data_IF_718530069951
#
_entry.id   IF_718530069951
#
_cell.length_a   1.000
_cell.length_b   1.000
_cell.length_c   1.000
_cell.angle_alpha   90.00
_cell.angle_beta   90.00
_cell.angle_gamma   90.00
#
_symmetry.space_group_name_H-M   'P 1'
#
loop_
_entity.id
_entity.type
_entity.pdbx_description
1 polymer ?
#
# COMPACT_ATOMS: atom_id res chain seq x y z
N UNK A 1 -8.09 76.57 18.47
CA UNK A 1 -6.70 76.55 18.38
C UNK A 1 -6.55 75.64 19.61
N UNK A 2 -5.56 74.69 19.47
CA UNK A 2 -5.26 73.03 20.30
C UNK A 2 -6.37 72.06 20.56
N UNK A 3 -6.69 71.41 19.74
CA UNK A 3 -5.96 69.59 19.82
C UNK A 3 -5.22 68.93 20.84
N UNK A 4 -5.76 67.81 21.65
CA UNK A 4 -5.18 66.53 20.97
C UNK A 4 -5.77 65.64 22.65
N UNK A 5 -6.39 64.65 21.88
CA UNK A 5 -6.91 63.06 22.72
C UNK A 5 -5.70 62.52 22.94
N UNK A 6 -5.72 62.10 24.24
CA UNK A 6 -4.94 60.73 24.34
C UNK A 6 -5.65 59.86 25.18
N UNK A 7 -6.61 59.22 24.53
CA UNK A 7 -6.88 57.54 25.28
C UNK A 7 -5.99 56.46 25.33
N UNK A 8 -5.13 56.28 26.53
CA UNK A 8 -3.78 55.37 26.53
C UNK A 8 -4.98 54.10 26.73
N UNK A 9 -4.46 53.19 25.97
CA UNK A 9 -4.75 52.01 26.66
C UNK A 9 -5.54 50.94 27.18
N UNK A 10 -6.72 50.03 26.71
CA UNK A 10 -7.15 48.85 27.26
C UNK A 10 -8.00 47.85 26.26
N UNK A 11 -7.14 46.59 26.06
CA UNK A 11 -7.54 45.48 25.26
C UNK A 11 -7.04 44.78 23.97
N UNK A 12 -5.92 44.37 24.38
CA UNK A 12 -5.17 43.48 23.31
C UNK A 12 -5.36 42.69 23.78
N UNK A 13 -5.74 41.22 23.62
CA UNK A 13 -5.80 39.86 24.47
C UNK A 13 -6.79 39.13 24.10
N UNK A 14 -6.74 38.46 22.53
CA UNK A 14 -7.39 36.69 22.13
C UNK A 14 -6.44 37.00 20.79
N UNK A 15 -5.28 36.49 20.68
CA UNK A 15 -4.70 35.96 19.43
C UNK A 15 -4.13 34.71 19.90
N UNK A 16 -3.91 33.90 20.15
CA UNK A 16 -3.74 32.71 20.81
C UNK A 16 -4.30 31.52 20.43
N UNK A 17 -3.09 30.40 19.51
CA UNK A 17 -2.95 29.10 19.29
C UNK A 17 -4.20 28.70 18.70
N UNK A 18 -3.65 28.63 17.05
CA UNK A 18 -4.73 27.14 16.28
C UNK A 18 -3.46 26.81 15.40
N UNK A 19 -2.23 26.60 15.86
CA UNK A 19 -1.23 26.21 15.05
C UNK A 19 -0.92 24.98 16.69
N UNK A 20 -0.68 23.50 16.11
CA UNK A 20 0.28 22.74 17.47
C UNK A 20 -0.89 21.46 17.31
N UNK A 21 -1.23 20.89 16.54
CA UNK A 21 -1.74 19.90 16.82
C UNK A 21 -1.16 18.62 16.08
N UNK A 22 -0.05 19.24 15.18
CA UNK A 22 1.32 18.45 13.99
C UNK A 22 2.80 18.28 15.30
N UNK A 23 2.27 18.72 16.52
CA UNK A 23 3.51 18.79 17.34
C UNK A 23 3.77 18.23 18.53
N UNK A 24 2.54 17.11 18.67
CA UNK A 24 2.69 16.10 19.41
C UNK A 24 3.27 14.83 18.83
N UNK A 25 3.75 14.39 17.77
CA UNK A 25 4.76 13.90 17.73
C UNK A 25 3.86 12.18 17.36
N UNK A 26 2.69 12.51 17.37
CA UNK A 26 1.72 11.28 17.80
C UNK A 26 1.66 10.72 15.87
N UNK A 27 2.37 11.11 15.15
CA UNK A 27 2.59 10.16 13.93
C UNK A 27 2.88 8.66 13.67
N UNK A 28 1.49 7.90 13.39
CA UNK A 28 1.52 6.65 13.25
C UNK A 28 3.04 6.34 12.91
N UNK A 29 3.50 5.49 13.97
CA UNK A 29 5.15 4.93 13.83
C UNK A 29 5.74 3.90 12.45
N UNK A 30 4.67 4.62 11.36
CA UNK A 30 4.33 2.88 10.45
C UNK A 30 5.02 3.92 9.08
N UNK A 31 5.57 3.22 8.54
CA UNK A 31 5.15 4.12 7.23
C UNK A 31 4.56 2.62 5.94
N UNK A 32 4.06 3.13 5.69
CA UNK A 32 3.69 2.29 3.94
C UNK A 32 5.21 2.26 3.77
N UNK A 33 5.27 0.76 3.06
CA UNK A 33 6.35 -0.06 1.86
C UNK A 33 5.38 -0.79 1.16
N UNK A 34 6.02 -0.33 0.02
CA UNK A 34 5.65 -1.84 -1.19
C UNK A 34 6.01 -3.18 -0.48
N UNK A 35 4.95 -4.17 -0.83
CA UNK A 35 5.54 -5.15 -0.42
C UNK A 35 6.52 -6.27 -1.22
N UNK A 36 7.47 -6.65 -0.43
CA UNK A 36 8.61 -7.44 -0.39
C UNK A 36 8.20 -8.97 -0.85
N UNK A 37 8.67 -9.35 -2.31
CA UNK A 37 8.02 -10.68 -2.75
C UNK A 37 8.57 -11.92 -1.88
N UNK A 38 8.08 -12.85 -1.48
CA UNK A 38 8.73 -14.24 -1.42
C UNK A 38 8.87 -14.56 -2.90
N UNK A 39 10.61 -15.18 -2.87
CA UNK A 39 10.59 -15.61 -3.67
C UNK A 39 10.94 -16.87 -3.70
N UNK A 40 10.04 -18.15 -4.37
CA UNK A 40 10.55 -19.33 -4.24
C UNK A 40 10.96 -19.86 -5.67
N UNK A 41 10.61 -21.06 -5.86
CA UNK A 41 11.87 -21.71 -7.03
C UNK A 41 11.23 -21.39 -8.37
N UNK A 42 9.89 -21.17 -8.13
CA UNK A 42 9.27 -20.60 -9.62
C UNK A 42 9.01 -19.41 -9.54
N UNK A 43 9.10 -18.24 -8.74
CA UNK A 43 9.34 -17.04 -8.94
C UNK A 43 8.75 -16.50 -7.61
N UNK A 44 7.63 -15.79 -7.59
CA UNK A 44 6.76 -14.82 -6.52
C UNK A 44 5.60 -15.85 -6.19
N UNK A 45 5.22 -16.35 -5.34
CA UNK A 45 4.31 -16.83 -4.26
C UNK A 45 3.17 -15.89 -5.01
N UNK A 46 2.31 -16.00 -5.91
CA UNK A 46 0.99 -15.48 -6.61
C UNK A 46 0.25 -16.97 -7.01
N UNK A 47 -1.15 -17.12 -6.45
CA UNK A 47 -1.70 -17.53 -6.89
C UNK A 47 -3.58 -17.33 -7.27
N UNK A 48 -3.69 -17.59 -8.18
CA UNK A 48 -4.87 -17.33 -9.20
C UNK A 48 -5.63 -18.38 -9.92
N UNK A 49 -7.07 -18.57 -10.07
CA UNK A 49 -7.25 -19.40 -10.87
C UNK A 49 -6.75 -19.31 -12.07
N UNK A 50 -7.01 -20.34 -13.31
CA UNK A 50 -6.68 -20.54 -14.24
C UNK A 50 -7.81 -20.14 -15.23
N UNK A 51 -9.03 -20.40 -14.52
CA UNK A 51 -10.10 -20.22 -15.54
C UNK A 51 -10.98 -19.39 -14.06
N UNK A 52 -12.00 -18.65 -14.68
CA UNK A 52 -13.06 -17.82 -13.90
C UNK A 52 -13.84 -17.41 -15.08
N UNK A 53 -15.31 -16.99 -13.95
CA UNK A 53 -16.44 -16.45 -15.10
C UNK A 53 -16.62 -14.73 -15.19
N UNK A 54 -16.88 -14.63 -16.42
CA UNK A 54 -17.29 -13.30 -16.63
C UNK A 54 -18.44 -12.66 -15.44
N UNK A 55 -18.10 -11.44 -15.31
CA UNK A 55 -18.81 -11.05 -13.93
C UNK A 55 -18.88 -11.58 -12.60
N UNK A 56 -18.28 -13.07 -12.56
CA UNK A 56 -17.83 -13.33 -11.26
C UNK A 56 -16.56 -12.96 -10.57
N UNK A 57 -16.58 -12.30 -9.17
CA UNK A 57 -15.46 -12.19 -8.47
C UNK A 57 -14.72 -13.69 -7.98
N UNK A 58 -13.44 -13.92 -8.18
CA UNK A 58 -12.68 -14.54 -7.84
C UNK A 58 -11.27 -14.22 -6.88
N UNK A 59 -11.28 -15.27 -6.07
CA UNK A 59 -9.73 -14.54 -5.14
C UNK A 59 -8.49 -14.80 -5.84
N UNK A 60 -7.61 -13.35 -5.79
CA UNK A 60 -6.19 -13.37 -5.86
C UNK A 60 -5.28 -13.72 -5.08
N UNK A 61 -4.71 -14.41 -4.64
CA UNK A 61 -3.67 -14.44 -2.97
C UNK A 61 -2.09 -14.28 -3.74
N UNK A 62 -1.78 -14.11 -2.65
CA UNK A 62 0.07 -12.61 -3.23
C UNK A 62 0.24 -13.04 -1.87
N UNK A 63 1.39 -13.51 -1.64
CA UNK A 63 2.39 -13.84 -0.91
C UNK A 63 3.86 -13.36 -0.38
N UNK A 64 3.90 -12.59 0.15
CA UNK A 64 5.06 -11.56 0.79
C UNK A 64 5.80 -11.64 1.71
N UNK A 65 7.13 -11.47 1.89
CA UNK A 65 8.01 -11.38 3.17
C UNK A 65 8.33 -10.36 3.75
N UNK A 66 8.02 -10.27 5.24
CA UNK A 66 9.15 -9.30 6.43
C UNK A 66 9.18 -9.74 7.20
N UNK A 67 9.93 -8.68 8.30
CA UNK A 67 10.40 -8.94 9.33
C UNK A 67 9.23 -8.37 10.65
N UNK A 68 10.40 -8.73 11.94
CA UNK A 68 9.66 -8.62 13.37
C UNK A 68 8.73 -7.30 13.21
N UNK A 69 8.97 -5.79 13.44
CA UNK A 69 8.48 -4.81 13.00
C UNK A 69 7.40 -4.23 11.78
N UNK A 70 7.05 -5.70 10.93
CA UNK A 70 6.16 -5.65 10.10
C UNK A 70 5.13 -6.16 10.38
N UNK A 71 4.05 -5.23 9.62
CA UNK A 71 2.40 -5.33 9.66
C UNK A 71 2.14 -5.19 8.49
N UNK A 72 0.89 -6.77 8.02
CA UNK A 72 0.45 -6.97 6.78
C UNK A 72 -0.30 -5.56 6.31
N UNK A 73 -0.36 -4.71 5.42
CA UNK A 73 -1.55 -3.72 5.01
C UNK A 73 -2.03 -4.06 3.93
N UNK A 74 -2.67 -2.96 3.04
CA UNK A 74 -3.91 -3.24 2.09
C UNK A 74 -2.83 -3.72 0.67
N UNK A 75 -3.78 -4.08 -0.19
CA UNK A 75 -3.44 -3.89 -1.47
C UNK A 75 -4.62 -3.27 -2.25
N UNK A 76 -3.97 -2.11 -2.97
CA UNK A 76 -4.39 -1.41 -4.23
C UNK A 76 -4.94 -1.91 -5.24
N UNK A 77 -5.67 -2.27 -6.00
CA UNK A 77 -6.48 -3.19 -6.97
C UNK A 77 -6.80 -1.56 -8.04
N UNK A 78 -6.25 -1.82 -9.05
CA UNK A 78 -7.04 -1.17 -10.23
C UNK A 78 -6.95 -2.11 -11.60
N UNK A 79 -8.42 -1.93 -12.01
CA UNK A 79 -8.90 -3.25 -13.09
C UNK A 79 -9.13 -2.16 -14.33
N UNK A 80 -8.36 -2.86 -15.48
CA UNK A 80 -9.26 -2.11 -16.68
C UNK A 80 -9.54 -3.13 -17.51
N UNK A 81 -10.84 -3.20 -17.23
CA UNK A 81 -12.10 -3.89 -18.26
C UNK A 81 -11.41 -4.01 -19.47
N UNK A 82 -11.62 -3.02 -20.36
CA UNK A 82 -11.25 -2.84 -21.76
C UNK A 82 -10.05 -3.53 -22.34
N UNK A 83 -8.97 -3.40 -21.64
CA UNK A 83 -7.84 -4.00 -21.91
C UNK A 83 -7.76 -5.65 -20.86
N UNK A 84 -8.84 -5.96 -19.97
CA UNK A 84 -8.92 -6.94 -19.36
C UNK A 84 -7.51 -7.05 -18.53
N UNK A 85 -6.97 -5.97 -17.66
CA UNK A 85 -5.96 -5.60 -17.17
C UNK A 85 -6.18 -5.92 -15.68
N UNK A 86 -5.28 -6.40 -14.56
CA UNK A 86 -5.05 -5.81 -13.36
C UNK A 86 -4.30 -5.49 -12.41
N UNK A 87 -3.96 -4.54 -12.42
CA UNK A 87 -2.85 -4.24 -11.38
C UNK A 87 -2.81 -4.52 -10.04
N UNK A 88 -1.83 -5.03 -8.91
CA UNK A 88 -2.14 -4.92 -7.76
C UNK A 88 -0.78 -4.70 -7.19
N UNK A 89 -1.26 -3.59 -6.37
CA UNK A 89 -0.13 -3.46 -5.20
C UNK A 89 -0.12 -3.86 -4.09
N UNK A 90 0.46 -4.60 -3.64
CA UNK A 90 0.59 -4.80 -2.16
C UNK A 90 1.37 -4.22 -1.02
N UNK A 91 0.92 -3.54 -0.23
CA UNK A 91 1.77 -2.90 0.79
C UNK A 91 1.66 -3.59 2.20
N UNK A 92 2.84 -3.32 2.72
CA UNK A 92 3.31 -3.37 4.29
C UNK A 92 3.53 -2.36 5.02
N UNK A 93 3.30 -2.41 6.20
CA UNK A 93 3.83 -1.72 7.28
C UNK A 93 5.16 -1.73 7.90
N UNK A 94 5.74 -1.00 7.94
CA UNK A 94 7.34 -1.31 8.58
C UNK A 94 7.09 0.35 9.82
N UNK A 95 7.37 -0.17 10.88
CA UNK A 95 8.00 0.37 12.15
C UNK A 95 9.45 1.52 11.80
N UNK A 96 9.23 3.07 12.01
CA UNK A 96 10.11 3.93 11.69
C UNK A 96 11.37 3.43 12.20
N UNK A 97 11.16 3.28 13.98
CA UNK A 97 12.11 2.59 14.94
C UNK A 97 12.01 1.36 14.94
N UNK A 98 13.06 0.55 14.27
CA UNK A 98 13.52 -0.32 14.49
C UNK A 98 14.24 -0.96 15.60
N UNK A 99 14.49 -0.43 16.64
CA UNK A 99 14.91 -0.89 17.59
C UNK A 99 13.70 -1.65 18.38
N UNK A 100 14.90 -2.71 18.64
CA UNK A 100 13.86 -4.25 19.59
C UNK A 100 13.15 -4.91 18.19
N UNK A 101 13.44 -4.64 17.06
CA UNK A 101 12.51 -6.05 15.98
C UNK A 101 13.32 -7.37 15.76
N UNK A 102 12.94 -8.21 16.02
CA UNK A 102 13.41 -9.49 15.68
C UNK A 102 13.43 -9.73 13.83
N UNK A 103 14.61 -10.73 13.36
CA UNK A 103 14.99 -10.67 12.62
C UNK A 103 13.92 -12.01 12.24
N UNK A 104 13.41 -12.27 12.65
CA UNK A 104 12.54 -13.67 12.24
C UNK A 104 11.88 -13.33 10.80
N UNK A 105 11.79 -14.06 9.95
CA UNK A 105 10.81 -13.87 8.87
C UNK A 105 9.89 -14.27 8.88
N UNK A 106 8.73 -13.45 8.15
CA UNK A 106 7.34 -13.67 8.07
C UNK A 106 6.95 -13.35 7.20
N UNK A 107 5.82 -14.28 7.07
CA UNK A 107 5.17 -14.49 5.58
C UNK A 107 3.58 -13.57 5.98
N UNK A 108 3.20 -12.94 4.78
CA UNK A 108 1.95 -12.28 4.81
C UNK A 108 0.98 -12.47 3.52
N UNK A 109 0.32 -12.71 3.92
CA UNK A 109 -0.94 -13.40 3.14
C UNK A 109 -1.94 -12.00 2.47
N UNK A 110 -1.71 -11.56 1.01
CA UNK A 110 -2.61 -10.73 0.62
C UNK A 110 -3.80 -10.78 -0.12
N UNK A 111 -4.87 -10.94 -0.05
CA UNK A 111 -5.86 -11.53 -0.91
C UNK A 111 -7.19 -10.30 -1.30
N UNK A 112 -7.48 -10.03 -2.36
CA UNK A 112 -8.39 -9.48 -3.07
C UNK A 112 -9.02 -10.42 -4.07
N UNK A 113 -9.96 -9.77 -4.37
CA UNK A 113 -11.37 -10.05 -5.17
C UNK A 113 -11.13 -9.38 -6.46
N UNK A 114 -11.30 -10.01 -7.36
CA UNK A 114 -11.33 -9.32 -8.88
C UNK A 114 -12.51 -10.00 -9.62
N UNK A 115 -12.53 -9.06 -10.46
CA UNK A 115 -13.89 -9.06 -11.87
C UNK A 115 -13.42 -8.68 -13.03
N UNK A 116 -13.43 -9.87 -13.51
CA UNK A 116 -13.45 -8.94 -15.46
C UNK A 116 -15.17 -9.63 -15.97
N UNK A 117 -15.57 -7.99 -16.64
CA UNK A 117 -16.82 -8.77 -17.24
C UNK A 117 -17.09 -9.04 -18.18
N UNK A 118 -15.85 -9.18 -18.91
CA UNK A 118 -16.03 -9.65 -20.54
C UNK A 118 -14.79 -11.07 -20.78
N UNK A 119 -15.13 -11.79 -21.70
CA UNK A 119 -15.16 -13.28 -21.88
C UNK A 119 -13.06 -12.93 -22.63
N UNK A 120 -12.33 -13.87 -22.89
CA UNK A 120 -10.67 -13.36 -23.17
C UNK A 120 -9.82 -14.11 -22.04
N UNK A 121 -8.90 -13.52 -22.46
CA UNK A 121 -7.42 -13.89 -21.59
C UNK A 121 -7.78 -12.90 -21.04
N UNK A 122 -7.26 -13.14 -19.30
CA UNK A 122 -7.33 -11.39 -18.71
C UNK A 122 -5.50 -11.58 -18.42
N UNK A 123 -5.10 -10.34 -18.10
CA UNK A 123 -3.58 -10.49 -17.70
C UNK A 123 -3.56 -9.73 -16.10
N UNK A 124 -2.97 -10.44 -14.83
CA UNK A 124 -2.70 -10.08 -13.51
C UNK A 124 -1.38 -9.55 -13.28
N UNK A 125 -1.05 -8.22 -13.26
CA UNK A 125 0.18 -7.71 -13.21
C UNK A 125 0.33 -7.35 -11.67
N UNK A 126 1.25 -7.99 -10.67
CA UNK A 126 1.28 -8.06 -9.10
C UNK A 126 3.05 -7.00 -9.50
N UNK A 127 2.68 -5.86 -8.25
CA UNK A 127 3.88 -5.02 -8.36
C UNK A 127 4.16 -5.07 -7.04
N UNK A 128 6.44 -5.91 -6.94
CA UNK A 128 6.60 -5.96 -5.67
C UNK A 128 7.67 -5.46 -5.82
N UNK A 129 8.38 -5.31 -4.50
CA UNK A 129 9.45 -4.38 -4.18
C UNK A 129 10.68 -5.75 -4.31
N UNK A 130 11.70 -5.86 -4.61
CA UNK A 130 12.51 -6.66 -4.86
C UNK A 130 12.97 -6.92 -3.03
N UNK A 131 13.25 -8.64 -2.37
CA UNK A 131 13.71 -8.49 -1.26
C UNK A 131 14.78 -7.70 -1.15
N UNK A 132 15.30 -7.36 0.46
CA UNK A 132 16.40 -6.58 0.91
C UNK A 132 17.79 -7.57 0.11
N UNK A 133 18.78 -6.63 -0.41
CA UNK A 133 20.02 -7.87 -0.48
C UNK A 133 19.92 -8.50 -1.59
N UNK A 134 18.93 -8.08 -2.54
CA UNK A 134 19.15 -8.31 -4.33
C UNK A 134 18.73 -6.94 -4.60
N UNK A 135 19.52 -6.28 -5.51
CA UNK A 135 19.66 -5.02 -6.63
C UNK A 135 19.07 -5.45 -7.67
N UNK A 136 17.86 -4.82 -7.95
CA UNK A 136 17.38 -4.63 -9.29
C UNK A 136 16.85 -3.20 -9.67
N UNK A 137 16.86 -2.85 -10.72
CA UNK A 137 17.11 -1.47 -11.32
C UNK A 137 15.79 -1.28 -11.79
N UNK A 138 14.71 -2.16 -11.55
CA UNK A 138 13.02 -1.94 -12.10
C UNK A 138 12.20 -2.65 -11.12
N UNK A 139 11.23 -2.15 -10.96
CA UNK A 139 9.92 -2.44 -10.23
C UNK A 139 9.91 -4.26 -10.46
N UNK A 140 9.95 -5.29 -9.52
CA UNK A 140 9.62 -6.60 -9.68
C UNK A 140 8.24 -6.38 -9.80
N UNK A 141 7.96 -6.85 -11.00
CA UNK A 141 6.61 -6.90 -11.72
C UNK A 141 6.08 -8.49 -12.05
N UNK A 142 4.84 -9.38 -11.17
CA UNK A 142 4.80 -10.34 -11.53
C UNK A 142 3.91 -10.75 -12.27
N UNK A 143 3.44 -11.31 -13.76
CA UNK A 143 2.38 -11.59 -14.45
C UNK A 143 2.18 -13.07 -14.40
N UNK A 144 0.30 -12.85 -14.30
CA UNK A 144 -0.12 -14.13 -14.57
C UNK A 144 -0.99 -13.90 -15.60
N UNK A 145 -1.74 -14.78 -16.22
CA UNK A 145 -2.68 -14.29 -17.47
C UNK A 145 -3.99 -15.85 -16.78
N UNK A 146 -5.41 -15.16 -16.75
CA UNK A 146 -6.24 -15.51 -16.72
C UNK A 146 -7.21 -15.49 -17.76
N UNK A 147 -7.94 -17.37 -17.96
CA UNK A 147 -9.37 -17.15 -19.12
C UNK A 147 -10.40 -16.55 -18.75
N UNK A 148 -10.78 -16.10 -18.94
CA UNK A 148 -12.32 -15.72 -18.49
C UNK A 148 -12.89 -16.18 -19.27
N UNK A 149 -14.03 -17.08 -18.86
CA UNK A 149 -14.84 -17.63 -19.79
C UNK A 149 -16.51 -17.04 -19.48
N UNK A 150 -17.43 -17.27 -20.40
CA UNK A 150 -18.88 -16.47 -20.37
C UNK A 150 -19.46 -17.09 -19.17
#
# INVERSE_FOLDING_TARGET
MKTTIRLMTAGALASILLAGCDALGLDEDWERRQSQAVIGIEGAEIYTPQTVRAGAAFPVQIYTVGRGCMRRGGTEVQVNQQAREADLNPYDYQRRDTQGCTEDFRRFEHRVQLTFDQPGTATINVHLATPDGIQTIAPFVVTRAVQVVP
#
